data_IF_472919985520
#
_entry.id   IF_472919985520
#
_cell.length_a   1.000
_cell.length_b   1.000
_cell.length_c   1.000
_cell.angle_alpha   90.00
_cell.angle_beta   90.00
_cell.angle_gamma   90.00
#
_symmetry.space_group_name_H-M   'P 1'
#
loop_
_entity.id
_entity.type
_entity.pdbx_description
1 polymer ?
#
# COMPACT_ATOMS: atom_id res chain seq x y z
N UNK A 1 15.42 8.70 7.11
CA UNK A 1 14.21 9.44 6.58
C UNK A 1 13.11 8.78 6.16
N UNK A 2 12.01 8.74 7.92
CA UNK A 2 10.87 8.04 7.95
C UNK A 2 9.77 8.37 6.84
N UNK A 3 9.52 8.11 5.77
CA UNK A 3 8.67 7.89 5.12
C UNK A 3 7.58 7.18 5.74
N UNK A 4 6.83 6.76 6.85
CA UNK A 4 5.98 6.11 7.21
C UNK A 4 4.62 7.25 7.58
N UNK A 5 3.81 6.94 6.40
CA UNK A 5 2.57 7.63 6.34
C UNK A 5 1.88 8.10 7.64
N UNK A 6 1.64 9.22 8.07
CA UNK A 6 1.14 9.64 9.41
C UNK A 6 0.15 9.16 9.49
N UNK A 7 -1.30 8.69 8.31
CA UNK A 7 -2.14 8.10 9.13
C UNK A 7 -2.80 7.48 7.67
N UNK A 8 -3.84 6.48 7.74
CA UNK A 8 -4.30 6.25 6.47
C UNK A 8 -4.92 7.76 5.56
N UNK A 9 -5.35 8.63 6.19
CA UNK A 9 -6.38 9.46 5.10
C UNK A 9 -4.81 10.54 4.51
N UNK A 10 -3.67 10.26 4.99
CA UNK A 10 -2.75 10.89 4.60
C UNK A 10 -2.08 10.14 3.35
N UNK A 11 -2.26 8.63 3.82
CA UNK A 11 -1.39 7.56 2.89
C UNK A 11 -2.35 7.48 1.48
N UNK A 12 -3.93 7.50 1.79
CA UNK A 12 -4.79 7.61 0.57
C UNK A 12 -4.58 9.19 -0.03
N UNK A 13 -4.43 10.26 0.11
CA UNK A 13 -4.30 11.68 -0.29
C UNK A 13 -3.01 11.16 -0.99
N UNK A 14 -1.65 10.87 -0.48
CA UNK A 14 -0.42 10.67 -1.25
C UNK A 14 -0.77 9.58 -2.61
N UNK A 15 -1.31 8.93 -2.31
CA UNK A 15 -1.60 7.74 -3.49
C UNK A 15 -2.59 8.12 -4.71
N UNK A 16 -3.78 9.24 -4.30
CA UNK A 16 -4.40 9.83 -5.25
C UNK A 16 -4.13 11.09 -6.09
N UNK A 17 -3.77 12.08 -5.12
CA UNK A 17 -2.64 12.79 -5.33
C UNK A 17 -1.57 12.94 -5.82
N UNK A 18 -0.47 12.75 -5.40
CA UNK A 18 1.32 12.38 -5.54
C UNK A 18 0.88 11.12 -6.75
N UNK A 19 1.01 9.95 -6.09
CA UNK A 19 1.02 9.14 -7.20
C UNK A 19 -0.06 9.16 -8.27
N UNK A 20 -0.86 9.72 -8.44
CA UNK A 20 -2.34 9.67 -8.98
C UNK A 20 -3.14 8.63 -9.56
N UNK A 21 -2.70 8.01 -8.90
CA UNK A 21 -3.63 6.08 -8.73
C UNK A 21 -4.85 6.34 -8.46
N UNK A 22 -5.63 5.56 -8.89
CA UNK A 22 -7.08 5.44 -9.05
C UNK A 22 -7.38 4.06 -7.98
N UNK A 23 -7.49 4.32 -6.88
CA UNK A 23 -7.65 3.26 -5.56
C UNK A 23 -9.10 2.58 -5.57
N UNK A 24 -8.71 2.06 -7.18
CA UNK A 24 -10.17 1.10 -7.36
C UNK A 24 -10.14 -0.21 -7.17
N UNK A 25 -11.47 -0.74 -7.18
CA UNK A 25 -11.44 -2.23 -6.50
C UNK A 25 -10.20 -2.68 -7.06
N UNK A 26 -10.15 -2.95 -8.26
CA UNK A 26 -9.04 -4.08 -9.59
C UNK A 26 -7.52 -3.65 -8.46
N UNK A 27 -7.18 -2.25 -8.84
CA UNK A 27 -6.08 -1.74 -8.57
C UNK A 27 -5.62 -2.06 -6.50
N UNK A 28 -6.67 -2.08 -6.04
CA UNK A 28 -6.70 -2.38 -4.57
C UNK A 28 -6.11 -4.02 -4.46
N UNK A 29 -7.00 -4.94 -5.02
CA UNK A 29 -7.28 -6.25 -4.95
C UNK A 29 -5.59 -6.86 -5.78
N UNK A 30 -5.45 -6.32 -6.98
CA UNK A 30 -3.96 -6.41 -7.59
C UNK A 30 -2.75 -6.11 -6.53
N UNK A 31 -2.75 -4.93 -5.87
CA UNK A 31 -1.68 -4.91 -4.72
C UNK A 31 -1.61 -5.18 -3.74
N UNK A 32 -3.20 -5.61 -3.05
CA UNK A 32 -3.03 -6.85 -1.83
C UNK A 32 -2.22 -8.15 -2.25
N UNK A 33 -2.83 -8.56 -3.44
CA UNK A 33 -2.07 -10.01 -3.40
C UNK A 33 -0.48 -9.83 -3.73
N UNK A 34 -0.50 -8.51 -4.63
CA UNK A 34 1.36 -8.50 -4.88
C UNK A 34 2.14 -8.11 -3.35
N UNK A 35 1.36 -7.33 -2.50
CA UNK A 35 1.55 -7.42 -0.89
C UNK A 35 1.54 -8.55 -0.28
N UNK A 36 1.00 -9.26 -0.50
CA UNK A 36 0.37 -10.46 0.41
C UNK A 36 1.69 -11.96 -0.62
N UNK A 37 2.31 -11.44 -1.69
CA UNK A 37 3.65 -12.33 -2.37
C UNK A 37 4.86 -12.09 -1.92
N UNK A 38 5.79 -13.06 -1.22
CA UNK A 38 6.93 -12.56 -0.86
C UNK A 38 8.26 -12.77 -2.26
N UNK A 39 7.41 -13.21 -3.11
CA UNK A 39 8.21 -13.64 -4.38
C UNK A 39 8.06 -12.25 -5.08
N UNK A 40 7.19 -11.57 -5.06
CA UNK A 40 7.22 -10.29 -6.28
C UNK A 40 8.27 -9.00 -5.59
N UNK A 41 8.82 -8.56 -6.64
CA UNK A 41 10.07 -7.81 -6.65
C UNK A 41 9.87 -6.97 -5.83
N UNK A 42 8.26 -5.92 -6.20
CA UNK A 42 7.79 -4.87 -5.82
C UNK A 42 8.11 -4.96 -4.31
N UNK A 43 7.53 -6.59 -3.68
CA UNK A 43 6.94 -6.83 -2.48
C UNK A 43 8.50 -6.89 -1.67
N UNK A 44 8.68 -7.43 -2.11
CA UNK A 44 10.77 -7.32 -1.77
C UNK A 44 11.70 -6.47 -1.68
N UNK A 45 11.06 -5.42 -2.50
CA UNK A 45 11.98 -3.98 -2.89
C UNK A 45 11.62 -3.30 -1.44
N UNK A 46 10.23 -3.24 -1.39
CA UNK A 46 8.88 -2.24 -0.04
C UNK A 46 10.14 -3.10 1.35
N UNK A 47 10.12 -4.83 1.45
CA UNK A 47 10.46 -5.08 2.80
C UNK A 47 11.60 -4.66 3.03
N UNK A 48 12.36 -4.50 1.58
CA UNK A 48 14.15 -4.79 1.96
C UNK A 48 14.31 -3.11 2.58
N UNK A 49 12.84 -1.88 1.99
CA UNK A 49 13.55 -0.30 2.23
C UNK A 49 12.70 -0.11 3.22
N UNK A 50 11.79 -0.71 3.83
CA UNK A 50 10.78 -0.21 5.14
C UNK A 50 10.62 -1.11 5.96
N UNK A 51 10.77 -2.31 5.41
CA UNK A 51 10.43 -3.88 6.59
C UNK A 51 9.15 -4.32 6.14
N UNK A 52 9.05 -5.51 7.22
CA UNK A 52 7.95 -6.51 7.30
C UNK A 52 6.40 -5.52 7.95
N UNK A 53 6.82 -4.65 9.32
CA UNK A 53 5.86 -3.90 9.63
C UNK A 53 5.24 -2.84 8.55
N UNK A 54 6.28 -2.25 7.86
CA UNK A 54 5.64 -1.14 6.89
C UNK A 54 4.51 -1.49 6.09
N UNK A 55 5.10 -2.81 5.37
CA UNK A 55 4.07 -3.79 4.40
C UNK A 55 3.01 -4.20 4.82
N UNK A 56 2.61 -4.36 6.06
CA UNK A 56 1.48 -4.67 6.94
C UNK A 56 0.74 -3.28 7.14
N UNK A 57 1.08 -2.61 7.37
CA UNK A 57 0.27 -1.16 7.29
C UNK A 57 -0.06 -0.86 6.30
N UNK A 58 0.76 -1.04 5.34
CA UNK A 58 0.31 -0.39 3.75
C UNK A 58 -1.20 -1.48 2.83
N UNK A 59 -0.91 -2.89 3.30
CA UNK A 59 -1.63 -3.80 3.17
C UNK A 59 -2.89 -3.58 4.00
N UNK A 60 -2.93 -3.32 5.08
CA UNK A 60 -4.23 -3.23 5.97
C UNK A 60 -5.29 -1.64 5.24
N UNK A 61 -4.14 -1.08 5.18
CA UNK A 61 -4.78 0.49 4.46
C UNK A 61 -5.42 0.17 2.91
N UNK A 62 -4.75 -0.92 1.71
CA UNK A 62 -5.61 -1.10 0.71
C UNK A 62 -6.84 -1.76 1.06
N UNK A 63 -6.44 -2.71 1.59
CA UNK A 63 -8.06 -3.65 2.46
C UNK A 63 -8.98 -2.93 3.12
N UNK A 64 -8.77 -1.81 3.39
CA UNK A 64 -9.12 -0.87 4.41
C UNK A 64 -10.50 -0.30 2.95
N UNK A 65 -9.38 0.25 1.97
CA UNK A 65 -9.57 1.07 1.20
C UNK A 65 -10.51 0.15 0.05
N UNK A 66 -10.71 -1.06 0.22
CA UNK A 66 -11.14 -1.92 -0.73
C UNK A 66 -12.54 -2.50 0.00
N UNK A 67 -12.67 -2.18 1.44
CA UNK A 67 -13.62 -2.35 1.62
C UNK A 67 -14.85 -1.07 2.50
N UNK A 68 -14.26 0.26 1.91
CA UNK A 68 -15.03 1.40 2.02
C UNK A 68 -15.12 1.96 0.29
N UNK A 69 -14.94 0.91 -0.61
CA UNK A 69 -15.40 1.45 -2.16
C UNK A 69 -16.64 0.90 -2.23
#
# INVERSE_FOLDING_TARGET
>A
MDFTYESYAHWRAEMTENAKLTLDEAYCKSRIEALSDDGDPSTRALLKAYGAAHRDQVLSWFEQTLAEL
#
